data_IF_508081955228
#
_entry.id   IF_508081955228
#
_cell.length_a   1.000
_cell.length_b   1.000
_cell.length_c   1.000
_cell.angle_alpha   90.00
_cell.angle_beta   90.00
_cell.angle_gamma   90.00
#
_symmetry.space_group_name_H-M   'P 1'
#
loop_
_entity.id
_entity.type
_entity.pdbx_description
1 polymer ?
#
# COMPACT_ATOMS: atom_id res chain seq x y z
N UNK A 1 16.49 -20.30 1.70
CA UNK A 1 14.66 -20.49 1.11
C UNK A 1 14.03 -19.18 1.97
N UNK A 2 13.98 -19.32 3.51
CA UNK A 2 13.07 -18.62 4.27
C UNK A 2 13.31 -16.80 3.70
N UNK A 3 15.07 -16.86 3.66
CA UNK A 3 15.37 -15.40 3.02
C UNK A 3 15.06 -15.03 2.32
N UNK A 4 15.06 -15.62 1.06
CA UNK A 4 14.78 -14.96 -0.33
C UNK A 4 13.13 -14.94 -0.26
N UNK A 5 11.94 -15.66 0.13
CA UNK A 5 10.71 -15.28 0.12
C UNK A 5 10.68 -13.94 1.30
N UNK A 6 11.22 -13.65 2.27
CA UNK A 6 10.64 -12.48 2.95
C UNK A 6 11.01 -11.40 1.65
N UNK A 7 12.55 -11.52 1.58
CA UNK A 7 13.14 -10.54 0.39
C UNK A 7 11.92 -10.24 -0.65
N UNK A 8 11.64 -11.48 -1.27
CA UNK A 8 10.41 -11.17 -2.12
C UNK A 8 8.93 -10.26 -1.94
N UNK A 9 8.67 -10.79 -0.17
CA UNK A 9 7.88 -10.24 0.01
C UNK A 9 8.01 -8.33 0.29
N UNK A 10 9.06 -8.46 0.84
CA UNK A 10 9.22 -6.65 0.83
C UNK A 10 9.44 -6.14 -0.57
N UNK A 11 9.90 -6.43 -1.24
CA UNK A 11 9.90 -6.18 -2.85
C UNK A 11 8.68 -6.10 -3.35
N UNK A 12 7.52 -6.68 -3.14
CA UNK A 12 6.18 -6.93 -3.09
C UNK A 12 5.38 -5.91 -2.58
N UNK A 13 5.74 -5.61 -1.05
CA UNK A 13 5.46 -4.28 -0.56
C UNK A 13 5.46 -3.12 -0.73
N UNK A 14 7.03 -3.15 -1.39
CA UNK A 14 7.66 -1.54 -1.56
C UNK A 14 7.05 -1.37 -3.21
N UNK A 15 6.60 -2.42 -3.81
CA UNK A 15 5.59 -2.04 -5.15
C UNK A 15 4.14 -1.51 -4.89
N UNK A 16 3.90 -2.31 -3.92
CA UNK A 16 2.21 -2.06 -3.81
C UNK A 16 2.25 -0.47 -3.24
N UNK A 17 3.10 -0.10 -2.40
CA UNK A 17 3.25 1.03 -1.63
C UNK A 17 3.32 2.47 -3.08
N UNK A 18 3.82 1.83 -3.55
CA UNK A 18 4.53 2.90 -5.19
C UNK A 18 3.29 2.85 -6.13
N UNK A 19 2.38 1.56 -6.45
CA UNK A 19 1.20 1.85 -6.89
C UNK A 19 0.16 2.88 -6.34
N UNK A 20 0.02 2.98 -5.25
CA UNK A 20 -0.50 3.66 -4.19
C UNK A 20 -0.43 5.30 -4.10
N UNK A 21 0.79 5.60 -4.34
CA UNK A 21 1.51 6.88 -3.77
C UNK A 21 1.22 7.49 -5.71
N UNK A 22 1.67 6.97 -6.68
CA UNK A 22 1.13 6.95 -8.02
C UNK A 22 -0.42 7.35 -8.05
N UNK A 23 -1.29 6.25 -6.81
CA UNK A 23 -2.80 6.66 -7.05
C UNK A 23 -3.16 8.27 -6.88
N UNK A 24 -2.26 8.67 -5.36
CA UNK A 24 -2.33 9.90 -4.66
C UNK A 24 -1.95 10.92 -5.20
N UNK A 25 -0.87 11.25 -6.27
CA UNK A 25 -0.27 11.99 -7.02
C UNK A 25 -1.22 12.30 -8.38
N UNK A 26 -1.85 10.97 -9.04
CA UNK A 26 -3.07 11.05 -9.71
C UNK A 26 -4.46 11.82 -9.21
N UNK A 27 -4.30 11.82 -8.14
CA UNK A 27 -5.69 12.45 -7.17
C UNK A 27 -5.35 14.03 -7.33
N UNK A 28 -3.93 14.71 -7.73
CA UNK A 28 -3.61 15.63 -6.97
C UNK A 28 -3.09 16.91 -8.51
N UNK A 29 -3.39 15.90 -9.58
CA UNK A 29 -2.55 16.04 -10.81
C UNK A 29 -3.76 15.43 -12.18
N UNK A 30 -3.92 16.52 -12.90
CA UNK A 30 -4.59 16.04 -13.83
C UNK A 30 -4.18 14.99 -14.32
N UNK A 31 -3.86 13.81 -14.60
CA UNK A 31 -3.69 12.96 -15.42
C UNK A 31 -4.49 12.70 -16.48
N UNK A 32 -4.26 11.77 -17.68
CA UNK A 32 -4.91 11.58 -18.84
C UNK A 32 -5.50 10.67 -18.69
N UNK A 33 -6.79 10.30 -18.80
CA UNK A 33 -7.88 9.80 -18.08
C UNK A 33 -7.74 7.86 -18.70
N UNK A 34 -6.71 7.38 -19.41
CA UNK A 34 -6.09 5.97 -19.68
C UNK A 34 -5.40 6.04 -18.82
N UNK A 35 -4.20 6.32 -18.02
CA UNK A 35 -2.72 6.19 -16.80
C UNK A 35 -4.15 6.42 -15.61
N UNK A 36 -4.79 7.33 -15.49
CA UNK A 36 -5.95 7.07 -14.33
C UNK A 36 -6.44 5.81 -14.46
N UNK A 37 -7.23 5.36 -15.34
CA UNK A 37 -7.79 4.26 -15.61
C UNK A 37 -6.93 2.63 -15.09
N UNK A 38 -5.99 2.91 -15.78
CA UNK A 38 -4.89 1.41 -15.14
C UNK A 38 -4.34 1.60 -13.91
N UNK A 39 -4.26 2.65 -13.13
CA UNK A 39 -3.63 3.08 -11.88
C UNK A 39 -5.12 2.84 -10.87
N UNK A 40 -6.28 3.18 -11.36
CA UNK A 40 -7.61 2.58 -10.28
C UNK A 40 -7.33 0.65 -10.64
N UNK A 41 -7.27 -0.15 -11.72
CA UNK A 41 -7.16 -1.18 -11.70
C UNK A 41 -6.41 -1.75 -10.63
N UNK A 42 -5.30 -1.22 -11.09
CA UNK A 42 -4.18 -1.70 -9.93
C UNK A 42 -4.41 -1.52 -8.35
N UNK A 43 -4.83 -0.47 -7.97
CA UNK A 43 -5.05 -0.23 -6.90
C UNK A 43 -6.51 -0.74 -6.07
N UNK A 44 -7.29 -0.89 -6.71
CA UNK A 44 -8.40 -1.48 -6.40
C UNK A 44 -8.43 -3.00 -5.89
N UNK A 45 -7.66 -4.02 -5.91
CA UNK A 45 -8.06 -4.83 -5.24
C UNK A 45 -7.17 -4.66 -3.76
N UNK A 46 -6.72 -3.44 -3.30
CA UNK A 46 -6.18 -3.44 -2.08
C UNK A 46 -6.94 -1.87 -1.32
N UNK A 47 -7.07 -1.40 -2.11
CA UNK A 47 -7.79 -0.17 -1.51
C UNK A 47 -9.11 -0.67 -1.64
N UNK A 48 -10.38 -1.36 -1.98
CA UNK A 48 -11.55 -1.50 -1.81
C UNK A 48 -11.45 -2.54 0.06
N UNK A 49 -10.70 -3.60 0.04
CA UNK A 49 -10.48 -4.28 1.00
C UNK A 49 -10.80 -3.04 2.18
N UNK A 50 -9.60 -2.27 1.82
CA UNK A 50 -9.26 -1.03 2.98
C UNK A 50 -10.48 -0.32 3.38
N UNK A 51 -10.96 0.18 2.06
CA UNK A 51 -12.23 1.17 2.20
C UNK A 51 -13.69 0.50 2.39
N UNK A 52 -13.43 -1.00 2.65
CA UNK A 52 -14.69 -1.20 3.61
C UNK A 52 -14.26 -1.43 5.31
N UNK A 53 -12.79 -2.03 5.63
CA UNK A 53 -12.47 -1.92 7.27
C UNK A 53 -12.79 -0.67 7.47
N UNK A 54 -12.39 0.67 6.82
CA UNK A 54 -12.48 2.13 7.77
C UNK A 54 -13.69 2.31 7.46
N UNK A 55 -14.74 2.17 6.97
CA UNK A 55 -16.20 2.40 6.65
C UNK A 55 -17.04 1.73 8.05
N UNK A 56 -16.50 0.67 8.38
CA UNK A 56 -17.04 0.13 9.63
C UNK A 56 -16.37 0.95 10.82
N UNK A 57 -15.17 1.68 10.92
CA UNK A 57 -14.78 2.25 12.00
C UNK A 57 -15.20 3.52 12.19
N UNK A 58 -14.43 3.60 13.10
CA UNK A 58 -14.64 5.56 13.96
C UNK A 58 -14.18 6.49 13.03
N UNK A 59 -13.33 6.31 12.17
CA UNK A 59 -12.66 6.87 10.59
C UNK A 59 -13.54 7.19 9.61
N UNK A 60 -14.88 6.36 9.19
CA UNK A 60 -16.25 6.93 8.52
C UNK A 60 -16.16 8.14 8.78
N UNK A 61 -16.35 8.87 9.24
CA UNK A 61 -16.61 10.37 9.77
C UNK A 61 -16.20 11.23 9.24
N UNK A 62 -15.13 11.06 8.95
CA UNK A 62 -14.01 12.06 7.79
C UNK A 62 -14.75 12.10 6.45
N UNK A 63 -14.69 13.40 6.24
CA UNK A 63 -15.15 13.67 4.67
C UNK A 63 -14.21 13.43 3.44
N UNK A 64 -13.07 13.06 3.66
CA UNK A 64 -11.97 12.54 3.20
C UNK A 64 -11.43 10.70 3.23
N UNK A 65 -11.26 10.16 2.38
CA UNK A 65 -11.28 8.86 1.82
C UNK A 65 -9.82 8.60 2.76
N UNK A 66 -9.31 8.26 3.91
CA UNK A 66 -8.40 8.27 4.71
C UNK A 66 -8.00 6.87 4.21
N UNK A 67 -8.47 5.76 3.69
CA UNK A 67 -8.40 4.36 3.03
C UNK A 67 -6.87 4.30 2.39
N UNK A 68 -6.45 5.20 1.46
CA UNK A 68 -5.23 5.28 0.63
C UNK A 68 -4.05 5.85 1.65
N UNK A 69 -4.10 6.29 2.59
CA UNK A 69 -3.09 6.87 3.55
C UNK A 69 -2.90 5.94 4.68
N UNK A 70 -3.62 5.37 5.10
CA UNK A 70 -3.73 4.37 5.80
C UNK A 70 -3.03 2.92 5.61
N UNK A 71 -3.60 2.48 4.11
CA UNK A 71 -3.03 1.53 3.31
C UNK A 71 -1.13 1.83 3.41
N UNK A 72 -0.88 3.01 3.26
CA UNK A 72 0.52 3.81 2.76
C UNK A 72 1.19 3.09 4.26
N UNK A 73 0.30 3.27 5.79
CA UNK A 73 0.90 3.41 6.96
C UNK A 73 0.93 1.57 7.10
N UNK A 74 0.05 1.45 6.58
CA UNK A 74 0.14 -0.33 6.86
C UNK A 74 1.24 -1.35 5.94
N UNK A 75 0.92 -0.98 4.71
CA UNK A 75 2.24 -1.24 3.63
C UNK A 75 3.89 -1.10 4.09
N UNK A 76 4.21 0.09 4.76
CA UNK A 76 5.75 0.67 5.46
C UNK A 76 6.03 0.06 6.36
N UNK A 77 4.78 -0.56 7.29
CA UNK A 77 4.76 -1.62 8.27
C UNK A 77 4.98 -2.57 8.24
N UNK A 78 4.92 -3.37 7.18
CA UNK A 78 4.92 -4.61 6.58
C UNK A 78 6.08 -4.46 5.76
N UNK A 79 6.63 -3.86 5.29
CA UNK A 79 7.83 -3.56 4.50
C UNK A 79 8.78 -3.95 5.95
N UNK A 80 8.91 -2.86 6.85
CA UNK A 80 9.89 -2.60 7.61
C UNK A 80 10.12 -3.73 8.58
N UNK A 81 8.93 -4.45 8.77
CA UNK A 81 8.98 -5.86 9.38
C UNK A 81 9.50 -6.86 8.84
N UNK A 82 9.40 -7.46 7.45
CA UNK A 82 10.46 -7.68 6.29
C UNK A 82 11.42 -7.67 6.31
N UNK A 83 12.30 -6.32 6.95
CA UNK A 83 13.50 -5.62 6.87
C UNK A 83 13.94 -6.32 8.22
N UNK A 84 13.18 -6.30 8.97
CA UNK A 84 13.60 -6.58 10.32
C UNK A 84 13.84 -8.16 10.50
N UNK A 85 12.77 -8.90 9.65
CA UNK A 85 13.12 -10.23 10.13
C UNK A 85 14.31 -10.88 9.32
N UNK A 86 14.85 -9.90 8.04
CA UNK A 86 16.02 -10.55 7.07
C UNK A 86 17.44 -9.93 7.86
N UNK A 87 17.15 -8.92 8.49
CA UNK A 87 18.67 -8.32 9.46
C UNK A 87 18.49 -9.54 11.15
N UNK A 88 17.83 -9.74 11.37
CA UNK A 88 17.30 -10.74 12.65
C UNK A 88 17.83 -12.36 11.88
N UNK A 89 17.65 -12.49 10.56
CA UNK A 89 17.66 -14.21 9.93
C UNK A 89 19.37 -13.94 9.47
N UNK A 90 19.95 -12.72 9.81
CA UNK A 90 21.10 -12.47 8.65
C UNK A 90 22.20 -12.65 10.63
N UNK A 91 21.52 -12.90 11.64
CA UNK A 91 22.84 -12.80 12.87
C UNK A 91 23.85 -11.35 12.88
N UNK A 92 23.27 -10.26 12.76
CA UNK A 92 23.78 -8.83 13.46
C UNK A 92 23.16 -8.53 13.82
#
# INVERSE_FOLDING_TARGET
MYQYIVYSLEIFFIVLEVIVLLYLIQKMFDFGLQVRRITLILVAPILQPMQRMVKHSVMNTFSVDLSPYLLIVVLSYLERLCRYLLQLSSGV
#
